data_IF_167463921572
#
_entry.id   IF_167463921572
#
_cell.length_a   1.000
_cell.length_b   1.000
_cell.length_c   1.000
_cell.angle_alpha   90.00
_cell.angle_beta   90.00
_cell.angle_gamma   90.00
#
_symmetry.space_group_name_H-M   'P 1'
#
loop_
_entity.id
_entity.type
_entity.pdbx_description
1 polymer ?
#
# COMPACT_ATOMS: atom_id res chain seq x y z
N UNK A 1 19.70 3.77 11.94
CA UNK A 1 18.97 4.73 11.63
C UNK A 1 17.94 4.64 12.95
N UNK A 2 17.33 6.26 13.40
CA UNK A 2 16.85 5.90 14.19
C UNK A 2 15.24 5.94 14.09
N UNK A 3 14.67 5.25 13.87
CA UNK A 3 13.20 4.93 13.54
C UNK A 3 12.31 6.14 14.12
N UNK A 4 11.63 7.12 13.50
CA UNK A 4 10.74 8.17 14.32
C UNK A 4 9.71 7.75 15.18
N UNK A 5 9.84 8.26 16.51
CA UNK A 5 9.54 8.25 17.93
C UNK A 5 7.96 9.08 18.00
N UNK A 6 6.80 7.95 17.57
CA UNK A 6 5.48 8.45 17.66
C UNK A 6 4.84 9.08 16.20
N UNK A 7 4.97 8.59 15.30
CA UNK A 7 4.11 9.33 14.24
C UNK A 7 2.64 8.61 14.43
N UNK A 8 1.72 9.07 14.51
CA UNK A 8 0.05 8.46 14.02
C UNK A 8 0.10 8.33 12.55
N UNK A 9 -0.29 6.79 12.74
CA UNK A 9 -0.33 5.44 11.84
C UNK A 9 -2.04 6.00 11.43
N UNK A 10 -2.15 5.95 10.16
CA UNK A 10 -3.52 5.92 9.44
C UNK A 10 -3.62 5.27 8.46
N UNK A 11 -4.56 4.48 8.19
CA UNK A 11 -4.80 3.69 6.94
C UNK A 11 -5.88 4.59 6.22
N UNK A 12 -6.10 4.34 5.12
CA UNK A 12 -7.54 5.30 4.38
C UNK A 12 -7.70 4.30 3.52
N UNK A 13 -8.95 3.84 2.75
CA UNK A 13 -9.22 3.48 1.65
C UNK A 13 -9.92 4.87 0.69
N UNK A 14 -9.53 4.68 -0.24
CA UNK A 14 -10.83 5.64 -1.45
C UNK A 14 -12.02 4.77 -1.38
N UNK A 15 -13.38 5.60 -1.45
CA UNK A 15 -14.68 4.87 -1.56
C UNK A 15 -14.79 3.78 -2.42
N UNK A 16 -13.90 3.77 -3.43
CA UNK A 16 -13.61 3.23 -4.71
C UNK A 16 -13.52 1.71 -4.37
N UNK A 17 -12.13 1.91 -4.07
CA UNK A 17 -11.49 0.62 -3.20
C UNK A 17 -11.89 -0.08 -2.56
N UNK A 18 -12.42 0.66 -1.34
CA UNK A 18 -13.99 0.52 -0.39
C UNK A 18 -14.92 -0.64 -1.04
N UNK A 19 -15.93 0.17 -1.86
CA UNK A 19 -16.86 -0.85 -2.50
C UNK A 19 -16.15 -2.17 -3.22
N UNK A 20 -14.58 -2.63 -3.38
CA UNK A 20 -14.42 -3.54 -3.80
C UNK A 20 -14.07 -4.62 -2.48
N UNK A 21 -14.91 -4.14 -1.19
CA UNK A 21 -14.62 -5.37 -0.70
C UNK A 21 -13.21 -6.13 -0.02
N UNK A 22 -12.09 -5.61 -0.32
CA UNK A 22 -11.06 -6.09 -0.01
C UNK A 22 -10.70 -6.63 0.89
N UNK A 23 -10.55 -8.17 1.08
CA UNK A 23 -10.56 -8.97 2.15
C UNK A 23 -9.37 -8.56 3.15
N UNK A 24 -9.40 -8.35 4.66
CA UNK A 24 -8.63 -7.69 5.36
C UNK A 24 -7.05 -8.09 5.80
N UNK A 25 -7.13 -9.31 5.42
CA UNK A 25 -5.99 -9.51 5.06
C UNK A 25 -4.93 -9.30 3.71
N UNK A 26 -5.24 -9.11 2.84
CA UNK A 26 -4.83 -8.57 1.56
C UNK A 26 -4.62 -6.72 1.83
N UNK A 27 -5.70 -6.07 2.29
CA UNK A 27 -5.09 -4.61 2.62
C UNK A 27 -4.37 -4.57 4.25
N UNK A 28 -4.02 -5.33 5.00
CA UNK A 28 -3.55 -5.46 6.25
C UNK A 28 -2.05 -5.63 5.19
N UNK A 29 -1.63 -6.85 4.25
CA UNK A 29 -0.43 -6.88 3.39
C UNK A 29 0.15 -5.68 2.57
N UNK A 30 -1.16 -4.78 2.09
CA UNK A 30 -0.81 -3.64 1.63
C UNK A 30 -0.35 -2.95 2.06
N UNK A 31 -1.13 -2.68 3.30
CA UNK A 31 -0.35 -1.88 4.68
C UNK A 31 1.11 -1.93 5.15
N UNK A 32 1.76 -3.39 5.25
CA UNK A 32 2.41 -3.37 6.10
C UNK A 32 3.69 -3.50 5.16
N UNK A 33 3.20 -3.85 3.47
CA UNK A 33 4.53 -3.66 3.13
C UNK A 33 4.73 -2.30 2.55
N UNK A 34 3.89 -1.20 2.37
CA UNK A 34 4.10 0.07 1.96
C UNK A 34 5.05 0.74 2.82
N UNK A 35 4.12 0.94 4.41
CA UNK A 35 5.13 0.79 5.57
C UNK A 35 6.17 0.25 5.59
N UNK A 36 7.11 -1.09 5.24
CA UNK A 36 7.90 -1.09 5.57
C UNK A 36 9.19 -0.73 4.85
N UNK A 37 8.21 -0.49 3.11
CA UNK A 37 9.31 -0.27 1.78
C UNK A 37 9.41 1.49 2.54
N UNK A 38 8.64 1.90 2.89
CA UNK A 38 8.47 3.47 3.42
C UNK A 38 9.63 4.16 4.05
N UNK A 39 9.42 2.79 4.89
CA UNK A 39 10.65 2.84 6.57
C UNK A 39 11.84 2.35 6.16
N UNK A 40 12.17 1.75 5.22
CA UNK A 40 13.26 0.86 4.82
C UNK A 40 14.26 1.48 3.51
N UNK A 41 13.20 2.56 2.74
CA UNK A 41 13.92 2.96 1.67
C UNK A 41 13.46 4.22 0.94
N UNK A 42 12.25 5.03 1.38
CA UNK A 42 11.64 5.46 1.58
C UNK A 42 10.62 6.18 0.05
N UNK A 43 10.50 4.88 -0.23
CA UNK A 43 9.53 4.15 -1.48
C UNK A 43 7.75 5.11 -0.09
N UNK A 44 7.29 5.68 -1.41
CA UNK A 44 6.18 6.98 -1.21
C UNK A 44 4.86 6.18 -1.68
N UNK A 45 5.42 5.26 -2.84
CA UNK A 45 4.15 4.51 -3.72
C UNK A 45 4.62 3.37 -4.20
N UNK A 46 3.40 2.16 -4.12
CA UNK A 46 3.37 0.98 -3.96
C UNK A 46 2.55 0.94 -4.95
N UNK A 47 2.49 -0.14 -6.07
CA UNK A 47 1.50 -0.56 -7.57
C UNK A 47 1.31 -1.75 -6.85
N UNK A 48 0.63 -2.41 -6.54
CA UNK A 48 -0.21 -3.46 -6.65
C UNK A 48 -1.34 -3.63 -8.04
N UNK A 49 -1.15 -5.23 -8.82
CA UNK A 49 -1.96 -5.56 -9.92
C UNK A 49 -1.96 -7.39 -10.14
N UNK A 50 -3.41 -7.18 -10.68
CA UNK A 50 -3.46 -8.69 -10.92
C UNK A 50 -2.04 -8.73 -11.98
N UNK A 51 -1.44 -9.82 -11.38
CA UNK A 51 -0.20 -10.55 -12.27
C UNK A 51 -1.17 -11.96 -13.51
N UNK A 52 0.03 -12.53 -14.21
CA UNK A 52 -0.47 -13.67 -14.84
C UNK A 52 -0.51 -14.58 -13.87
N UNK A 53 -1.41 -15.75 -14.19
CA UNK A 53 -1.82 -16.97 -13.73
C UNK A 53 -1.43 -16.76 -12.07
N UNK A 54 -2.99 -16.12 -11.70
CA UNK A 54 -3.49 -16.25 -10.27
C UNK A 54 -2.53 -15.73 -9.39
N UNK A 55 -1.54 -14.91 -9.16
CA UNK A 55 -0.83 -14.14 -8.97
C UNK A 55 -1.05 -12.67 -8.95
N UNK A 56 -0.72 -11.84 -7.85
CA UNK A 56 -0.44 -10.19 -7.16
C UNK A 56 0.92 -10.24 -7.28
N UNK A 57 1.30 -8.99 -8.40
CA UNK A 57 3.04 -8.64 -8.21
C UNK A 57 2.32 -7.17 -7.52
N UNK A 58 3.17 -6.75 -6.47
CA UNK A 58 3.27 -5.42 -6.19
C UNK A 58 4.78 -4.73 -6.47
N UNK A 59 4.48 -3.39 -7.05
CA UNK A 59 6.08 -2.80 -7.65
C UNK A 59 6.16 -1.67 -6.98
N UNK A 60 6.96 -1.25 -6.87
CA UNK A 60 7.55 0.66 -6.33
C UNK A 60 7.27 1.65 -7.62
N UNK A 61 7.19 2.73 -7.21
CA UNK A 61 6.72 3.76 -8.60
C UNK A 61 7.86 3.61 -9.40
N UNK A 62 8.86 3.15 -10.16
CA UNK A 62 9.72 2.67 -10.82
C UNK A 62 9.22 1.47 -11.79
N UNK A 63 8.30 0.67 -11.35
CA UNK A 63 8.13 -0.39 -11.72
C UNK A 63 9.05 -2.10 -11.43
N UNK A 64 9.81 -1.17 -9.86
CA UNK A 64 10.87 -2.92 -9.44
C UNK A 64 10.01 -3.56 -8.74
N UNK A 65 10.33 -4.72 -9.21
CA UNK A 65 9.24 -5.54 -8.58
C UNK A 65 9.74 -5.72 -6.71
N UNK A 66 9.00 -5.79 -5.75
CA UNK A 66 9.00 -5.58 -4.59
C UNK A 66 8.54 -6.99 -4.09
N UNK A 67 7.54 -7.97 -4.55
CA UNK A 67 6.87 -8.58 -4.05
C UNK A 67 5.79 -9.58 -4.74
N UNK A 68 6.04 -10.67 -5.06
CA UNK A 68 5.02 -12.02 -5.76
C UNK A 68 4.19 -12.70 -5.34
N UNK A 69 3.30 -12.78 -4.62
CA UNK A 69 2.25 -13.34 -4.06
C UNK A 69 0.96 -14.19 -4.73
N UNK A 70 0.39 -15.67 -4.30
CA UNK A 70 -0.62 -15.91 -5.00
C UNK A 70 -1.75 -15.47 -4.55
N UNK A 71 -2.85 -15.21 -5.47
CA UNK A 71 -4.05 -14.45 -5.40
C UNK A 71 -5.34 -15.54 -4.34
N UNK A 72 -4.40 -16.88 -3.94
CA UNK A 72 -5.12 -17.61 -2.96
C UNK A 72 -4.73 -16.94 -1.88
N UNK A 73 -3.32 -16.47 -1.35
CA UNK A 73 -3.13 -15.54 -0.08
C UNK A 73 -3.42 -14.39 -0.09
N UNK A 74 -3.64 -13.77 -0.90
CA UNK A 74 -4.19 -12.16 -1.22
C UNK A 74 -5.59 -11.96 -1.82
N UNK A 75 -6.35 -12.23 -1.96
CA UNK A 75 -7.03 -12.08 -3.07
C UNK A 75 -7.98 -10.33 -2.79
N UNK A 76 -8.85 -10.53 -4.23
CA UNK A 76 -9.84 -9.72 -4.23
C UNK A 76 -8.96 -8.40 -4.93
N UNK A 77 -7.49 -8.42 -5.22
CA UNK A 77 -6.43 -7.73 -6.49
C UNK A 77 -7.31 -7.95 -7.52
N UNK A 78 -7.63 -7.93 -8.02
CA UNK A 78 -8.55 -7.62 -9.70
C UNK A 78 -8.11 -6.94 -10.78
N UNK A 79 -7.76 -5.37 -10.29
CA UNK A 79 -7.26 -4.43 -11.53
C UNK A 79 -5.77 -3.58 -10.65
N UNK A 80 -5.65 -2.76 -11.25
CA UNK A 80 -4.24 -1.74 -10.24
C UNK A 80 -5.11 -0.89 -9.10
N UNK A 81 -4.28 -1.65 -8.12
CA UNK A 81 -4.39 -0.79 -6.85
C UNK A 81 -3.08 0.39 -6.53
N UNK A 82 -3.20 1.47 -6.31
CA UNK A 82 -2.09 2.00 -5.80
C UNK A 82 -2.31 2.22 -4.08
N UNK A 83 -0.89 2.36 -3.26
CA UNK A 83 -0.84 2.28 -2.35
C UNK A 83 0.13 3.70 -1.77
N UNK A 84 -0.38 4.87 -1.48
CA UNK A 84 0.35 5.98 -1.46
C UNK A 84 0.87 6.42 0.17
N UNK A 85 1.98 6.70 0.15
CA UNK A 85 2.52 7.08 1.80
C UNK A 85 2.88 8.41 2.49
N UNK A 86 2.06 9.09 2.97
CA UNK A 86 2.80 10.70 3.00
C UNK A 86 2.93 11.04 4.43
N UNK A 87 4.29 11.08 4.47
CA UNK A 87 4.61 11.93 5.96
C UNK A 87 4.32 13.46 6.21
N UNK A 88 3.76 13.55 7.18
CA UNK A 88 3.85 14.96 7.17
C UNK A 88 4.10 15.51 8.09
N UNK A 89 5.42 14.71 8.50
CA UNK A 89 6.13 14.63 9.70
C UNK A 89 5.75 14.79 11.74
N UNK A 90 6.89 15.06 12.19
CA UNK A 90 6.74 14.50 13.68
C UNK A 90 5.75 15.42 14.73
N UNK A 91 5.68 16.77 13.63
CA UNK A 91 4.98 17.51 14.45
C UNK A 91 3.46 17.64 14.03
N UNK A 92 3.17 16.63 13.43
CA UNK A 92 1.61 16.94 12.25
C UNK A 92 0.66 16.09 13.11
N UNK A 93 -0.29 16.17 13.11
CA UNK A 93 -1.81 15.38 14.22
C UNK A 93 -1.99 13.82 12.90
N UNK A 94 -1.54 13.91 11.85
CA UNK A 94 -1.86 12.82 10.72
C UNK A 94 -0.48 12.22 10.92
N UNK A 95 0.31 12.76 10.90
CA UNK A 95 1.55 11.98 11.20
C UNK A 95 2.06 10.93 9.83
N UNK A 96 2.02 9.82 10.10
CA UNK A 96 2.13 9.27 8.34
C UNK A 96 1.11 8.64 8.18
N UNK A 97 0.48 8.88 7.30
CA UNK A 97 -1.00 8.56 6.26
C UNK A 97 -0.88 7.52 5.11
N UNK A 98 -1.48 6.07 5.19
CA UNK A 98 -0.99 5.05 4.18
C UNK A 98 -2.47 5.49 3.55
N UNK A 99 -2.70 5.79 1.98
CA UNK A 99 -4.01 5.73 1.37
C UNK A 99 -3.59 4.58 0.47
N UNK A 100 -4.87 3.35 0.76
CA UNK A 100 -5.56 2.79 -0.62
C UNK A 100 -6.34 2.98 -1.66
N UNK A 101 -5.69 3.65 -3.01
CA UNK A 101 -7.27 4.16 -3.75
C UNK A 101 -6.57 3.45 -5.26
N UNK A 102 -7.50 3.76 -6.09
CA UNK A 102 -7.25 3.80 -7.14
C UNK A 102 -6.20 4.60 -8.15
N UNK A 103 -5.29 4.50 -9.34
CA UNK A 103 -4.64 5.15 -9.88
C UNK A 103 -5.27 6.43 -9.99
N UNK A 104 -6.40 6.11 -10.54
CA UNK A 104 -7.24 7.33 -11.40
C UNK A 104 -7.88 8.68 -9.63
N UNK A 105 -7.20 8.04 -8.45
CA UNK A 105 -7.78 8.86 -7.80
C UNK A 105 -6.30 9.79 -6.91
N UNK A 106 -5.25 9.14 -7.70
CA UNK A 106 -4.19 10.01 -7.37
C UNK A 106 -4.15 11.38 -7.90
#
# INVERSE_FOLDING_TARGET
>A
MNAPKNRNLTLLQSSRVAAFELPSITVEMLYQTALRRFLENGDQLLIAHAAVKDKVDIVDENGNAILTESVDSYPGIFEEIWVSVDDYGSDSIEGLVITIHLPEEH
#
